data_IF_415569690085
#
_entry.id   IF_415569690085
#
_cell.length_a   1.000
_cell.length_b   1.000
_cell.length_c   1.000
_cell.angle_alpha   90.00
_cell.angle_beta   90.00
_cell.angle_gamma   90.00
#
_symmetry.space_group_name_H-M   'P 1'
#
loop_
_entity.id
_entity.type
_entity.pdbx_description
1 polymer ?
#
# COMPACT_ATOMS: atom_id res chain seq x y z
N UNK A 1 17.69 15.27 8.46
CA UNK A 1 16.53 14.05 9.05
C UNK A 1 16.03 14.51 7.32
N UNK A 2 15.06 13.72 7.54
CA UNK A 2 14.17 13.21 6.18
C UNK A 2 13.05 13.68 6.06
N UNK A 3 12.65 14.04 6.89
CA UNK A 3 11.32 13.97 7.50
C UNK A 3 10.27 13.30 8.48
N UNK A 4 9.27 13.64 8.71
CA UNK A 4 8.35 12.75 9.29
C UNK A 4 7.27 11.41 7.84
N UNK A 5 7.28 10.58 9.08
CA UNK A 5 6.04 9.81 8.55
C UNK A 5 4.36 9.85 10.07
N UNK A 6 3.21 9.50 9.36
CA UNK A 6 2.05 9.46 10.38
C UNK A 6 2.25 7.89 10.18
N UNK A 7 1.71 7.56 11.41
CA UNK A 7 1.50 5.86 11.71
C UNK A 7 0.70 5.55 12.66
N UNK A 8 -0.32 6.91 13.10
CA UNK A 8 -1.38 6.48 13.80
C UNK A 8 -2.56 5.28 13.81
N UNK A 9 -2.38 5.13 12.58
CA UNK A 9 -3.45 3.95 12.01
C UNK A 9 -2.94 2.34 12.02
N UNK A 10 -3.00 2.18 13.42
CA UNK A 10 -2.33 0.90 14.06
C UNK A 10 -3.64 -0.19 14.81
N UNK A 11 -3.27 -1.43 14.42
CA UNK A 11 -4.11 -2.47 15.25
C UNK A 11 -2.84 -3.17 16.15
N UNK A 12 -3.90 -3.20 17.44
CA UNK A 12 -2.45 -3.96 18.66
C UNK A 12 -1.56 -3.65 18.69
N UNK A 13 -1.23 -2.06 18.50
CA UNK A 13 0.12 -1.41 18.10
C UNK A 13 0.80 -2.01 16.76
N UNK A 14 0.02 -3.07 16.19
CA UNK A 14 0.85 -3.36 14.56
C UNK A 14 0.60 -1.54 13.99
N UNK A 15 1.25 -1.40 13.12
CA UNK A 15 1.18 -0.13 11.70
C UNK A 15 0.36 -0.62 10.67
N UNK A 16 -0.45 -0.66 10.13
CA UNK A 16 -1.30 -1.05 9.06
C UNK A 16 -1.07 -0.13 7.95
N UNK A 17 -1.24 1.00 8.26
CA UNK A 17 -1.17 2.20 7.28
C UNK A 17 -0.33 3.32 7.20
N UNK A 18 0.56 3.78 6.54
CA UNK A 18 1.84 4.88 7.29
C UNK A 18 1.57 5.79 5.66
N UNK A 19 1.98 6.39 6.12
CA UNK A 19 2.13 7.70 5.09
C UNK A 19 3.50 8.95 4.95
N UNK A 20 3.52 10.21 4.52
CA UNK A 20 4.31 10.85 4.90
C UNK A 20 4.27 11.95 3.15
N UNK A 21 4.14 13.02 3.67
CA UNK A 21 4.17 13.80 5.23
C UNK A 21 3.19 12.90 5.88
N UNK A 22 2.85 14.05 6.96
CA UNK A 22 2.09 13.49 7.87
C UNK A 22 0.74 14.52 8.06
N UNK A 23 0.11 14.59 7.92
CA UNK A 23 -1.26 15.17 8.03
C UNK A 23 -1.42 16.45 8.98
N UNK A 24 -1.59 15.65 10.00
CA UNK A 24 -1.50 16.88 11.39
C UNK A 24 -0.70 17.39 11.85
N UNK A 25 0.99 17.62 11.01
CA UNK A 25 1.88 18.26 10.97
C UNK A 25 1.83 19.21 9.69
N UNK A 26 1.16 18.80 9.06
CA UNK A 26 0.78 20.09 7.74
C UNK A 26 0.08 20.86 8.43
N UNK A 27 -0.83 20.33 9.28
CA UNK A 27 -1.70 21.82 9.90
C UNK A 27 -0.90 22.66 11.13
N UNK A 28 0.18 22.04 11.76
CA UNK A 28 1.08 22.86 12.77
C UNK A 28 2.60 22.43 12.56
N UNK A 29 2.67 23.50 11.28
CA UNK A 29 4.47 23.47 11.16
C UNK A 29 5.52 23.66 12.45
N UNK A 30 4.95 24.58 12.94
CA UNK A 30 5.80 25.24 14.24
C UNK A 30 5.81 24.01 14.98
N UNK A 31 5.01 22.95 15.36
CA UNK A 31 5.45 21.83 15.83
C UNK A 31 6.25 20.69 14.77
N UNK A 32 6.08 20.45 14.10
CA UNK A 32 7.11 19.72 12.98
C UNK A 32 8.26 19.83 13.18
N UNK A 33 8.62 21.29 13.06
CA UNK A 33 9.83 22.02 13.45
C UNK A 33 10.59 21.18 14.65
N UNK A 34 9.45 21.88 15.32
CA UNK A 34 10.39 21.44 16.47
C UNK A 34 10.77 20.02 17.27
N UNK A 35 9.85 19.26 16.47
CA UNK A 35 9.88 17.72 16.41
C UNK A 35 11.49 17.30 15.60
N UNK A 36 11.35 17.81 14.67
CA UNK A 36 12.79 17.63 13.66
C UNK A 36 13.92 18.09 14.53
N UNK A 37 13.54 19.59 15.07
CA UNK A 37 14.91 19.71 15.94
C UNK A 37 15.31 18.76 17.53
N UNK A 38 14.14 18.65 18.15
CA UNK A 38 14.53 17.65 19.02
C UNK A 38 15.62 16.49 18.49
N UNK A 39 14.55 15.70 17.24
CA UNK A 39 15.31 14.47 16.95
C UNK A 39 16.41 14.43 16.51
N UNK A 40 16.67 15.52 15.63
CA UNK A 40 18.39 15.90 15.50
C UNK A 40 19.59 16.45 17.03
N UNK A 41 18.66 16.72 17.73
CA UNK A 41 19.82 16.67 18.92
C UNK A 41 20.13 15.66 19.69
N UNK A 42 18.64 15.15 19.74
CA UNK A 42 19.02 13.34 20.46
C UNK A 42 20.05 13.06 19.88
N UNK A 43 20.05 12.77 18.31
CA UNK A 43 20.53 12.06 17.85
C UNK A 43 22.36 12.58 17.39
N UNK A 44 22.64 13.90 17.77
CA UNK A 44 24.00 14.28 17.65
C UNK A 44 24.06 14.47 19.13
N UNK A 45 23.40 14.76 20.29
CA UNK A 45 23.86 14.20 21.40
C UNK A 45 24.67 12.46 21.71
N UNK A 46 24.43 11.39 21.10
CA UNK A 46 24.60 10.17 21.01
C UNK A 46 25.24 10.10 19.79
N UNK A 47 25.81 10.96 19.31
CA UNK A 47 26.67 10.84 17.94
C UNK A 47 26.64 9.21 17.15
N UNK A 48 25.32 9.27 16.62
CA UNK A 48 24.22 8.56 16.29
C UNK A 48 24.50 8.37 14.86
N UNK A 49 25.33 6.89 14.59
CA UNK A 49 25.93 6.92 13.28
C UNK A 49 24.57 5.34 12.45
N UNK A 50 24.18 5.71 11.41
CA UNK A 50 23.25 5.06 10.37
C UNK A 50 21.83 5.61 10.23
N UNK A 51 21.23 4.77 9.78
CA UNK A 51 19.50 5.15 9.84
C UNK A 51 19.12 4.73 11.17
N UNK A 52 17.98 5.26 11.56
CA UNK A 52 16.86 5.27 12.81
C UNK A 52 16.09 6.34 12.76
N UNK A 53 15.00 5.65 13.87
CA UNK A 53 13.82 6.86 13.55
C UNK A 53 13.64 6.91 14.95
N UNK A 54 13.13 7.98 15.16
CA UNK A 54 12.69 8.31 16.48
C UNK A 54 10.86 8.86 16.16
N UNK A 55 10.31 8.12 17.21
CA UNK A 55 9.18 8.23 17.08
C UNK A 55 8.45 9.23 18.52
N UNK A 56 6.85 9.49 18.19
CA UNK A 56 6.58 10.79 18.64
C UNK A 56 5.30 10.74 19.28
N UNK A 57 4.70 10.99 20.04
CA UNK A 57 3.61 10.77 19.88
C UNK A 57 2.73 12.54 20.32
N UNK A 58 1.43 12.98 19.12
CA UNK A 58 1.07 14.38 19.33
C UNK A 58 -0.18 14.47 19.39
N UNK A 59 -0.52 15.30 20.50
CA UNK A 59 -1.70 15.38 20.69
C UNK A 59 -2.95 16.11 19.79
N UNK A 60 -4.01 16.07 19.86
CA UNK A 60 -4.76 17.00 19.27
C UNK A 60 -4.66 18.83 20.03
N UNK A 61 -4.04 18.85 20.48
CA UNK A 61 -3.25 20.44 20.39
C UNK A 61 -2.33 20.84 19.67
N UNK A 62 -1.76 19.45 18.80
CA UNK A 62 -0.21 19.76 18.42
C UNK A 62 0.76 19.43 19.44
N UNK A 63 0.71 19.75 20.23
CA UNK A 63 1.84 19.11 21.33
C UNK A 63 2.32 17.71 21.20
N UNK A 64 3.66 17.69 20.92
CA UNK A 64 4.55 16.06 21.00
C UNK A 64 5.30 15.63 21.89
N UNK A 65 5.73 14.31 22.43
CA UNK A 65 5.99 13.87 23.35
C UNK A 65 6.93 12.53 22.60
N UNK A 66 7.86 12.64 22.97
CA UNK A 66 9.01 11.41 22.40
C UNK A 66 9.06 10.30 23.34
N UNK A 67 8.61 9.23 22.46
CA UNK A 67 8.55 7.93 22.66
C UNK A 67 10.06 6.82 23.26
N UNK A 68 10.20 7.00 21.96
CA UNK A 68 11.42 5.75 21.89
C UNK A 68 12.32 6.23 20.10
N UNK A 69 12.80 5.58 20.15
CA UNK A 69 14.21 5.54 19.16
C UNK A 69 14.47 3.94 18.44
N UNK A 70 13.87 4.27 17.33
CA UNK A 70 13.97 2.50 16.45
C UNK A 70 15.52 2.95 15.72
N UNK A 71 16.95 2.38 16.82
CA UNK A 71 18.34 2.71 15.59
C UNK A 71 18.79 1.13 14.94
N UNK A 72 17.34 0.95 13.91
CA UNK A 72 17.24 0.30 12.27
C UNK A 72 16.15 0.99 11.78
N UNK A 73 16.52 0.85 10.37
CA UNK A 73 15.86 0.76 9.13
C UNK A 73 13.93 0.03 9.66
N UNK A 74 13.21 1.04 9.44
CA UNK A 74 11.76 0.49 9.85
C UNK A 74 11.02 0.22 8.53
N UNK A 75 10.17 -1.03 8.79
CA UNK A 75 9.56 -1.21 7.21
C UNK A 75 8.86 -0.65 6.14
N UNK A 76 8.20 0.62 7.31
CA UNK A 76 7.47 1.74 6.41
C UNK A 76 8.43 2.71 5.71
N UNK A 77 10.21 2.77 5.73
CA UNK A 77 11.05 3.68 4.73
C UNK A 77 10.52 3.86 3.62
N UNK A 78 10.27 3.14 2.96
CA UNK A 78 9.40 3.31 1.22
C UNK A 78 8.66 4.64 1.04
N UNK A 79 7.93 4.91 2.42
CA UNK A 79 7.35 6.03 2.17
C UNK A 79 8.14 7.45 2.31
N UNK A 80 9.11 7.31 2.65
CA UNK A 80 10.34 8.40 2.93
C UNK A 80 10.88 8.60 1.37
N UNK A 81 11.19 7.47 1.12
CA UNK A 81 12.24 7.12 0.07
C UNK A 81 11.34 7.53 -1.26
N UNK A 82 10.14 7.20 -1.38
CA UNK A 82 9.51 7.73 -2.17
C UNK A 82 9.39 9.46 -2.16
N UNK A 83 9.03 9.64 -1.09
CA UNK A 83 9.14 11.71 -1.32
C UNK A 83 10.63 12.26 -1.34
N UNK A 84 11.35 11.56 -0.84
CA UNK A 84 12.61 12.09 -1.07
C UNK A 84 13.59 12.02 -2.28
N UNK A 85 12.96 10.89 -2.86
CA UNK A 85 13.98 9.91 -4.13
C UNK A 85 15.62 9.68 -3.49
N UNK A 86 15.72 9.17 -1.70
CA UNK A 86 16.12 8.95 -1.61
C UNK A 86 16.47 6.79 -1.06
N UNK A 87 17.49 6.42 -1.40
CA UNK A 87 17.52 4.64 -1.28
C UNK A 87 18.31 4.72 -0.22
N UNK A 88 17.49 4.24 1.27
CA UNK A 88 17.71 4.63 2.37
C UNK A 88 18.74 3.14 2.50
N UNK A 89 18.56 1.75 1.97
CA UNK A 89 18.86 0.64 2.01
C UNK A 89 20.69 1.23 1.28
N UNK A 90 20.54 1.52 0.30
CA UNK A 90 21.94 1.84 -0.66
C UNK A 90 22.70 2.50 0.47
N UNK A 91 22.36 3.70 0.96
CA UNK A 91 22.66 4.82 1.49
C UNK A 91 23.13 4.00 2.78
N UNK A 92 22.72 3.17 3.62
CA UNK A 92 23.20 2.69 4.82
C UNK A 92 24.76 1.78 4.55
N UNK A 93 24.12 1.08 3.33
CA UNK A 93 24.97 0.02 2.81
C UNK A 93 26.45 0.92 2.69
N UNK A 94 26.41 2.25 1.76
CA UNK A 94 27.53 3.41 1.60
C UNK A 94 28.09 3.75 2.40
N UNK A 95 27.11 4.11 3.68
CA UNK A 95 27.69 4.87 4.74
C UNK A 95 28.50 3.56 5.42
N UNK A 96 28.36 2.44 5.50
CA UNK A 96 28.90 1.92 6.43
C UNK A 96 30.67 1.08 5.59
N UNK A 97 30.06 1.55 4.58
CA UNK A 97 31.25 1.13 3.77
C UNK A 97 32.38 2.88 3.76
N UNK A 98 32.37 3.61 4.47
CA UNK A 98 32.66 5.23 4.41
C UNK A 98 33.05 5.87 2.47
N UNK A 99 32.20 5.16 1.98
CA UNK A 99 32.00 5.93 0.77
C UNK A 99 30.86 6.88 0.23
N UNK A 100 30.09 6.90 1.48
CA UNK A 100 28.98 8.03 1.27
C UNK A 100 29.23 8.92 2.14
N UNK A 101 29.44 10.19 1.37
CA UNK A 101 28.94 11.76 2.11
C UNK A 101 28.19 12.26 1.98
N UNK A 102 26.99 12.36 3.43
CA UNK A 102 25.76 12.53 3.49
C UNK A 102 25.61 14.14 2.79
N UNK A 103 24.18 13.94 1.94
CA UNK A 103 23.91 15.13 1.94
C UNK A 103 23.74 16.28 2.75
N UNK A 104 23.51 17.97 2.29
CA UNK A 104 22.95 18.70 3.24
C UNK A 104 22.14 19.00 3.61
N UNK A 105 21.36 19.23 4.96
CA UNK A 105 20.00 19.50 4.53
C UNK A 105 18.62 20.19 3.82
N UNK A 106 19.49 20.89 3.51
CA UNK A 106 18.95 21.85 2.10
C UNK A 106 19.18 21.17 1.16
N UNK A 107 19.59 20.34 0.64
CA UNK A 107 19.68 19.99 -0.64
C UNK A 107 18.47 18.45 -0.38
N UNK A 108 17.93 18.15 0.98
CA UNK A 108 16.84 17.15 0.99
C UNK A 108 15.88 18.07 0.44
N UNK A 109 15.13 17.49 -1.42
CA UNK A 109 13.79 18.23 -1.75
C UNK A 109 13.08 17.49 -1.30
N UNK A 110 11.50 17.39 -0.50
CA UNK A 110 10.78 16.03 -0.40
C UNK A 110 9.79 16.80 -1.36
N UNK A 111 8.83 15.80 -2.12
CA UNK A 111 8.51 16.00 -3.53
C UNK A 111 6.85 15.46 -3.11
N UNK A 112 5.62 15.51 -3.19
CA UNK A 112 4.30 14.74 -3.68
C UNK A 112 4.49 14.18 -1.75
N UNK A 113 3.06 12.94 -1.97
CA UNK A 113 2.88 12.29 -0.85
C UNK A 113 2.72 10.52 -1.36
N UNK A 114 3.42 9.81 -0.15
CA UNK A 114 3.58 8.45 -0.35
C UNK A 114 2.78 7.65 0.38
N UNK A 115 2.29 6.40 0.25
CA UNK A 115 1.49 5.83 1.29
C UNK A 115 1.98 3.77 1.37
N UNK A 116 2.02 3.37 2.49
CA UNK A 116 2.04 2.05 2.40
C UNK A 116 1.39 1.60 3.16
N UNK A 117 0.63 0.40 3.41
CA UNK A 117 0.09 -0.84 3.58
C UNK A 117 0.41 -1.58 3.55
N UNK A 118 0.12 -3.23 5.12
CA UNK A 118 0.67 -3.83 5.06
C UNK A 118 0.15 -5.14 4.47
N UNK A 119 0.35 -6.03 3.75
CA UNK A 119 -0.68 -6.82 3.38
C UNK A 119 -0.67 -8.48 4.08
N UNK A 120 -1.07 -8.69 4.90
CA UNK A 120 -1.40 -9.76 6.14
C UNK A 120 -2.40 -10.87 5.48
N UNK A 121 -1.35 -11.99 5.86
CA UNK A 121 -2.11 -13.46 6.20
C UNK A 121 -3.02 -13.75 7.43
N UNK A 122 -3.91 -12.47 7.27
CA UNK A 122 -4.68 -12.55 8.45
C UNK A 122 -6.51 -12.28 8.40
N UNK A 123 -7.24 -12.99 9.16
CA UNK A 123 -8.46 -12.79 9.40
C UNK A 123 -9.00 -11.21 8.85
N UNK A 124 -9.78 -10.39 8.27
CA UNK A 124 -9.60 -9.34 8.25
C UNK A 124 -11.17 -9.10 9.08
N UNK A 125 -11.72 -9.85 9.59
CA UNK A 125 -12.66 -9.46 10.98
C UNK A 125 -12.46 -9.20 12.15
N UNK A 126 -11.59 -10.22 12.41
CA UNK A 126 -10.83 -10.09 13.95
C UNK A 126 -9.31 -10.52 14.01
N UNK A 127 -8.39 -10.07 12.64
CA UNK A 127 -7.06 -9.96 12.56
C UNK A 127 -6.57 -11.39 13.30
N UNK A 128 -6.88 -12.04 13.25
CA UNK A 128 -6.12 -13.58 13.73
C UNK A 128 -5.40 -14.03 12.30
N UNK A 129 -4.07 -14.47 12.67
CA UNK A 129 -3.24 -14.81 12.04
C UNK A 129 -3.74 -15.82 11.05
N UNK A 130 -4.10 -15.76 9.95
CA UNK A 130 -4.41 -17.13 8.51
C UNK A 130 -4.01 -17.58 8.01
N UNK A 131 -2.64 -17.92 8.28
CA UNK A 131 -1.27 -18.30 7.10
C UNK A 131 -1.89 -19.54 6.36
N UNK A 132 -1.27 -19.69 5.41
CA UNK A 132 -1.79 -21.08 4.63
C UNK A 132 -1.28 -20.72 3.08
N UNK A 133 -1.67 -22.06 2.02
CA UNK A 133 -1.26 -21.87 1.13
C UNK A 133 -1.99 -21.00 0.12
N UNK A 134 -0.98 -20.16 -0.79
CA UNK A 134 -1.30 -18.79 -2.02
C UNK A 134 -1.46 -19.91 -2.90
N UNK A 135 -2.64 -19.55 -3.34
CA UNK A 135 -2.77 -20.43 -5.09
C UNK A 135 -3.05 -19.50 -6.32
N UNK A 136 -3.62 -17.96 -5.77
CA UNK A 136 -2.97 -17.06 -7.38
C UNK A 136 -2.94 -16.00 -6.13
N UNK A 137 -1.92 -15.27 -6.85
CA UNK A 137 -1.75 -13.27 -6.62
C UNK A 137 -1.96 -12.76 -7.77
N UNK A 138 -3.12 -11.75 -7.62
CA UNK A 138 -2.68 -11.22 -8.86
C UNK A 138 -2.25 -9.75 -8.06
N UNK A 139 -1.33 -9.20 -8.69
CA UNK A 139 -0.07 -7.54 -8.02
C UNK A 139 -0.84 -6.86 -8.95
N UNK A 140 -1.41 -5.76 -7.64
CA UNK A 140 -1.79 -4.18 -8.83
C UNK A 140 -0.45 -3.87 -9.84
N UNK A 141 -0.70 -3.37 -10.75
CA UNK A 141 0.57 -2.31 -11.43
C UNK A 141 0.22 -1.07 -12.20
N UNK A 142 0.88 -0.56 -12.12
CA UNK A 142 1.07 0.81 -12.50
C UNK A 142 2.68 1.78 -12.24
N UNK A 143 1.90 3.24 -12.59
CA UNK A 143 3.28 4.07 -12.36
C UNK A 143 3.10 4.24 -10.93
N UNK A 144 4.45 4.46 -10.36
CA UNK A 144 4.23 5.06 -8.93
C UNK A 144 3.61 4.44 -7.73
N UNK A 145 4.13 2.73 -7.98
CA UNK A 145 3.48 1.84 -7.28
C UNK A 145 5.26 0.80 -6.63
N UNK A 146 4.94 0.60 -5.34
CA UNK A 146 6.19 -0.57 -5.25
C UNK A 146 5.56 -1.35 -4.49
N UNK A 147 5.47 -2.41 -5.07
CA UNK A 147 5.41 -3.91 -4.52
C UNK A 147 6.64 -4.51 -3.61
N UNK A 148 6.56 -4.28 -2.47
CA UNK A 148 7.57 -5.59 -2.01
C UNK A 148 7.21 -6.87 -1.56
N UNK A 149 7.84 -7.82 -1.68
CA UNK A 149 7.11 -9.34 -1.53
C UNK A 149 8.17 -10.20 -1.47
N UNK A 150 7.88 -11.39 -0.40
CA UNK A 150 8.59 -12.56 -0.62
C UNK A 150 8.25 -13.70 -1.75
N UNK A 151 6.71 -13.06 -1.97
CA UNK A 151 6.26 -14.10 -3.14
C UNK A 151 6.12 -14.00 -4.35
N UNK A 152 6.54 -14.25 -5.40
CA UNK A 152 6.75 -14.38 -6.73
C UNK A 152 4.90 -14.46 -7.57
N UNK A 153 4.46 -15.77 -6.88
CA UNK A 153 3.65 -16.27 -7.25
C UNK A 153 2.93 -17.37 -6.31
N UNK A 154 2.39 -18.96 -6.55
CA UNK A 154 1.93 -19.46 -5.56
C UNK A 154 2.80 -19.87 -4.49
N UNK A 155 2.59 -19.77 -3.15
CA UNK A 155 3.53 -19.73 -1.90
C UNK A 155 2.52 -20.18 -0.94
N UNK A 156 3.27 -21.49 0.22
CA UNK A 156 2.87 -20.74 1.22
C UNK A 156 3.19 -19.97 2.60
N UNK A 157 2.35 -19.15 3.14
CA UNK A 157 2.60 -18.39 4.21
C UNK A 157 2.47 -19.17 5.41
N UNK A 158 3.85 -18.79 6.11
CA UNK A 158 4.33 -20.03 7.32
C UNK A 158 3.24 -19.82 8.52
N UNK A 159 3.33 -20.78 9.45
CA UNK A 159 2.83 -20.27 10.98
C UNK A 159 3.48 -19.98 11.96
N UNK A 160 5.28 -20.03 11.48
CA UNK A 160 5.98 -19.69 12.47
C UNK A 160 6.56 -18.27 12.30
N UNK A 161 6.29 -17.38 11.42
CA UNK A 161 6.91 -16.32 11.42
C UNK A 161 5.69 -15.86 11.27
N UNK A 162 5.97 -13.77 11.18
CA UNK A 162 5.24 -13.20 10.89
C UNK A 162 4.30 -13.33 9.56
N UNK A 163 3.07 -13.24 9.83
CA UNK A 163 2.33 -13.73 8.44
C UNK A 163 2.13 -12.45 7.52
N UNK A 164 3.06 -11.34 7.20
CA UNK A 164 3.11 -10.51 6.11
C UNK A 164 3.40 -10.78 4.62
N UNK A 165 2.83 -11.02 3.63
CA UNK A 165 2.94 -11.39 2.77
C UNK A 165 3.77 -10.39 1.16
N UNK A 166 2.92 -9.22 1.88
CA UNK A 166 3.66 -7.71 0.98
C UNK A 166 3.89 -6.27 1.67
N UNK A 167 4.49 -5.46 1.10
CA UNK A 167 4.30 -3.94 1.43
C UNK A 167 3.99 -3.90 -0.11
N UNK A 168 2.48 -2.78 0.35
CA UNK A 168 2.11 -1.82 -1.14
C UNK A 168 2.32 -0.64 -0.63
N UNK A 169 3.67 0.50 -2.01
CA UNK A 169 3.57 1.25 -1.29
C UNK A 169 3.33 2.18 -2.05
N UNK A 170 2.52 3.65 -2.69
CA UNK A 170 2.17 4.15 -3.60
C UNK A 170 2.79 5.63 -3.34
N UNK A 171 3.12 6.62 -4.66
CA UNK A 171 3.50 8.02 -4.66
C UNK A 171 2.40 8.81 -5.75
N UNK A 172 1.91 9.89 -5.04
CA UNK A 172 1.25 11.13 -5.87
C UNK A 172 2.18 12.14 -5.36
N UNK A 173 1.64 13.23 -6.44
CA UNK A 173 1.88 14.77 -6.27
C UNK A 173 1.19 15.14 -5.41
N UNK A 174 0.17 15.13 -4.22
CA UNK A 174 -0.12 15.10 -3.43
C UNK A 174 -1.32 14.01 -2.66
N UNK A 175 -1.35 14.20 -1.24
CA UNK A 175 -1.86 13.30 -0.74
C UNK A 175 -2.94 12.24 -1.03
N UNK A 176 -4.19 13.62 -1.65
CA UNK A 176 -5.52 12.75 -2.27
C UNK A 176 -5.24 11.87 -3.84
N UNK A 177 -4.02 12.28 -4.37
CA UNK A 177 -3.71 11.55 -5.67
C UNK A 177 -2.91 10.04 -4.72
N UNK A 178 -2.29 10.18 -4.10
CA UNK A 178 -1.68 8.80 -3.41
C UNK A 178 -2.85 7.95 -2.58
N UNK A 179 -4.10 8.75 -2.23
CA UNK A 179 -5.46 7.77 -1.58
C UNK A 179 -5.57 6.98 -3.02
N UNK A 180 -5.87 8.07 -3.81
CA UNK A 180 -6.40 7.40 -4.70
C UNK A 180 -5.86 6.36 -5.63
N UNK A 181 -4.47 6.31 -5.94
CA UNK A 181 -3.79 5.32 -6.50
C UNK A 181 -3.83 4.07 -5.40
N UNK A 182 -3.33 4.50 -4.24
CA UNK A 182 -3.92 3.31 -2.96
C UNK A 182 -5.26 2.70 -3.12
N UNK A 183 -6.21 3.22 -3.34
CA UNK A 183 -7.29 2.32 -3.70
C UNK A 183 -7.41 1.52 -5.01
N UNK A 184 -6.92 2.23 -5.70
CA UNK A 184 -7.40 1.41 -7.45
C UNK A 184 -6.15 0.20 -6.97
N UNK A 185 -4.92 0.49 -6.57
CA UNK A 185 -3.74 -0.68 -6.73
C UNK A 185 -4.78 -1.79 -5.08
N UNK A 186 -5.20 -1.26 -4.49
CA UNK A 186 -5.63 -2.23 -3.70
C UNK A 186 -7.22 -3.35 -3.81
N UNK A 187 -7.82 -2.44 -5.16
CA UNK A 187 -9.13 -3.19 -6.17
C UNK A 187 -8.66 -4.05 -7.00
N UNK A 188 -7.24 -3.40 -7.54
CA UNK A 188 -6.59 -4.60 -8.48
C UNK A 188 -6.12 -5.75 -7.83
N UNK A 189 -5.75 -5.47 -6.31
CA UNK A 189 -4.67 -6.64 -5.57
C UNK A 189 -5.83 -7.81 -5.25
N UNK A 190 -5.33 -9.04 -5.42
CA UNK A 190 -6.20 -10.25 -5.27
C UNK A 190 -5.27 -11.13 -4.64
N UNK A 191 -5.60 -11.86 -3.80
CA UNK A 191 -4.81 -13.02 -3.26
C UNK A 191 -5.65 -14.07 -2.76
N UNK A 192 -5.90 -15.31 -3.43
CA UNK A 192 -6.89 -16.02 -3.18
C UNK A 192 -5.73 -17.51 -3.04
N UNK A 193 -6.55 -18.18 -1.48
CA UNK A 193 -6.10 -20.02 -1.63
C UNK A 193 -6.23 -20.69 -2.86
N UNK A 194 -5.82 -21.97 -2.89
CA UNK A 194 -6.15 -22.57 -3.96
C UNK A 194 -7.59 -22.99 -3.71
N UNK A 195 -7.87 -23.29 -5.56
CA UNK A 195 -9.30 -23.76 -5.23
C UNK A 195 -8.93 -25.24 -5.92
N UNK A 196 -9.98 -26.08 -5.63
CA UNK A 196 -10.03 -27.71 -6.00
C UNK A 196 -10.87 -27.77 -7.52
N UNK A 197 -10.44 -28.74 -7.55
CA UNK A 197 -11.17 -28.81 -9.27
C UNK A 197 -12.98 -28.62 -9.62
N UNK A 198 -13.34 -28.42 -8.12
CA UNK A 198 -15.11 -27.80 -7.87
C UNK A 198 -15.04 -26.99 -7.88
N UNK A 199 -14.40 -25.80 -7.77
CA UNK A 199 -13.97 -24.37 -7.22
C UNK A 199 -13.96 -24.22 -5.84
N UNK A 200 -14.09 -25.03 -5.25
CA UNK A 200 -13.92 -25.34 -3.57
C UNK A 200 -12.63 -24.32 -3.09
N UNK A 201 -12.85 -23.42 -2.17
CA UNK A 201 -11.59 -23.07 -1.72
C UNK A 201 -10.97 -24.17 -0.46
N UNK A 202 -9.40 -24.09 -0.86
CA UNK A 202 -8.68 -25.06 -0.33
C UNK A 202 -7.70 -24.18 0.35
N UNK A 203 -7.76 -24.84 2.00
CA UNK A 203 -6.94 -23.78 2.82
C UNK A 203 -7.27 -23.04 3.89
N UNK A 204 -6.57 -22.38 5.01
CA UNK A 204 -6.97 -21.56 5.80
C UNK A 204 -6.93 -20.36 5.70
N UNK A 205 -6.37 -20.05 4.11
CA UNK A 205 -5.82 -18.35 4.00
C UNK A 205 -6.87 -17.42 3.65
N UNK A 206 -6.74 -16.66 4.75
CA UNK A 206 -7.24 -15.25 4.76
C UNK A 206 -6.16 -13.99 4.38
N UNK A 207 -6.75 -12.97 3.82
CA UNK A 207 -5.90 -11.94 4.09
C UNK A 207 -6.42 -10.83 4.44
N UNK A 208 -6.03 -9.60 4.60
CA UNK A 208 -6.72 -8.25 5.09
C UNK A 208 -6.71 -6.97 3.95
N UNK A 209 -6.47 -7.94 2.52
CA UNK A 209 -7.01 -7.28 1.88
C UNK A 209 -8.36 -6.24 1.56
N UNK A 210 -9.34 -7.11 2.21
CA UNK A 210 -10.90 -6.52 2.24
C UNK A 210 -11.21 -5.61 3.08
N UNK A 211 -9.93 -5.47 4.62
CA UNK A 211 -10.16 -4.49 5.25
C UNK A 211 -9.34 -3.35 4.85
N UNK A 212 -8.57 -3.24 4.08
CA UNK A 212 -7.54 -2.24 3.61
C UNK A 212 -7.98 -1.68 2.18
N UNK A 213 -9.20 -2.41 1.20
CA UNK A 213 -10.08 -2.00 0.99
C UNK A 213 -10.83 -0.64 1.43
N UNK A 214 -10.97 -1.00 2.55
CA UNK A 214 -12.55 -0.34 3.30
C UNK A 214 -11.65 0.47 3.75
N UNK A 215 -10.68 0.43 4.30
CA UNK A 215 -9.75 1.87 4.92
C UNK A 215 -9.34 2.47 4.12
N UNK A 216 -8.95 2.56 3.04
CA UNK A 216 -8.68 3.64 1.82
C UNK A 216 -9.90 3.94 1.65
N UNK A 217 -11.39 3.89 1.62
CA UNK A 217 -12.21 4.41 1.64
C UNK A 217 -13.03 5.55 2.53
N UNK A 218 -12.27 4.97 3.76
CA UNK A 218 -13.01 5.60 4.84
C UNK A 218 -12.78 7.42 4.91
N UNK A 219 -13.46 8.07 5.59
CA UNK A 219 -13.78 9.55 5.73
C UNK A 219 -13.00 9.92 6.38
N UNK A 220 -12.47 9.03 7.50
CA UNK A 220 -11.56 9.83 8.83
C UNK A 220 -10.19 9.58 7.69
N UNK A 221 -9.58 8.43 6.89
CA UNK A 221 -8.58 8.63 6.10
C UNK A 221 -8.40 9.38 4.85
N UNK A 222 -9.87 9.46 4.54
CA UNK A 222 -9.33 10.24 2.90
C UNK A 222 -8.98 12.09 3.93
N UNK A 223 -9.65 12.14 4.63
CA UNK A 223 -9.47 13.36 5.25
C UNK A 223 -8.26 13.49 6.09
N UNK A 224 -7.23 12.98 6.25
CA UNK A 224 -6.16 13.22 7.13
C UNK A 224 -6.79 13.03 8.79
N UNK A 225 -7.49 13.01 9.32
CA UNK A 225 -8.19 12.51 10.51
C UNK A 225 -7.65 11.23 11.45
N UNK A 226 -6.96 11.09 10.60
CA UNK A 226 -5.87 9.54 12.02
C UNK A 226 -5.86 9.89 12.77
N UNK A 227 -5.98 8.90 13.75
CA UNK A 227 -5.67 8.76 15.19
C UNK A 227 -5.08 7.46 15.71
N UNK A 228 -4.80 7.28 16.56
CA UNK A 228 -4.44 5.60 17.36
C UNK A 228 -5.56 4.75 17.48
N UNK A 229 -6.78 5.23 17.48
CA UNK A 229 -8.23 4.70 17.98
C UNK A 229 -9.16 4.33 17.01
N UNK A 230 -8.75 5.06 15.40
CA UNK A 230 -9.31 5.02 14.34
C UNK A 230 -9.89 3.70 14.23
N UNK A 231 -9.30 2.65 14.32
CA UNK A 231 -10.22 1.27 14.00
C UNK A 231 -10.93 1.46 14.63
N UNK A 232 -11.03 1.12 16.18
CA UNK A 232 -11.84 0.74 16.91
C UNK A 232 -13.07 1.75 16.67
N UNK A 233 -12.67 3.01 16.60
CA UNK A 233 -13.87 3.60 16.11
C UNK A 233 -14.90 4.13 15.12
N UNK A 234 -14.40 2.90 13.82
CA UNK A 234 -14.97 2.44 12.73
C UNK A 234 -15.42 1.30 12.94
N UNK A 235 -16.06 0.48 13.45
CA UNK A 235 -16.54 -0.90 13.43
C UNK A 235 -16.85 -1.62 12.16
N UNK A 236 -17.45 -0.77 10.92
CA UNK A 236 -18.06 -1.26 9.57
C UNK A 236 -16.69 -1.77 8.80
N UNK A 237 -15.54 -1.67 9.09
CA UNK A 237 -13.93 -1.34 8.44
C UNK A 237 -13.75 -3.12 8.62
N UNK A 238 -14.66 -4.37 9.84
CA UNK A 238 -14.29 -5.63 10.00
C UNK A 238 -15.31 -6.07 10.05
N UNK A 239 -16.31 -5.51 10.03
CA UNK A 239 -17.87 -6.01 9.46
C UNK A 239 -17.69 -6.99 7.96
N UNK A 240 -18.65 -7.83 7.69
CA UNK A 240 -19.00 -8.72 6.90
C UNK A 240 -19.50 -7.92 5.95
N UNK A 241 -19.03 -7.46 4.61
CA UNK A 241 -20.31 -6.92 3.69
C UNK A 241 -20.80 -8.16 3.41
N UNK A 242 -21.80 -9.27 4.30
CA UNK A 242 -22.98 -9.84 4.08
C UNK A 242 -24.03 -8.85 3.41
N UNK A 243 -24.35 -9.93 1.84
CA UNK A 243 -25.48 -9.09 1.23
C UNK A 243 -25.24 -7.35 1.04
N UNK A 244 -24.28 -6.74 0.07
CA UNK A 244 -24.92 -5.83 -0.31
C UNK A 244 -26.48 -6.01 -1.10
N UNK A 245 -27.37 -5.44 -0.57
CA UNK A 245 -28.71 -5.94 -0.92
C UNK A 245 -28.37 -4.61 -2.64
N UNK A 246 -27.49 -5.46 -3.54
CA UNK A 246 -27.53 -4.93 -5.03
C UNK A 246 -28.87 -4.57 -5.35
N UNK A 247 -29.26 -3.45 -5.41
CA UNK A 247 -30.84 -3.31 -6.03
C UNK A 247 -31.15 -3.63 -7.06
N UNK A 248 -32.36 -4.34 -7.57
CA UNK A 248 -32.67 -4.90 -9.58
C UNK A 248 -31.83 -3.85 -9.86
N UNK A 249 -32.31 -2.66 -9.87
CA UNK A 249 -31.77 -1.60 -11.20
C UNK A 249 -29.92 -1.67 -11.14
N UNK A 250 -29.02 -1.52 -10.10
CA UNK A 250 -27.78 -2.06 -9.86
C UNK A 250 -27.62 -3.70 -10.80
N UNK A 251 -28.02 -4.66 -10.70
CA UNK A 251 -27.87 -5.74 -11.33
C UNK A 251 -28.71 -5.60 -12.76
N UNK A 252 -29.39 -5.26 -13.04
CA UNK A 252 -30.11 -4.81 -14.63
C UNK A 252 -28.88 -3.75 -15.38
N UNK A 253 -28.31 -2.76 -14.56
CA UNK A 253 -27.28 -1.76 -15.20
C UNK A 253 -26.03 -2.21 -15.70
N UNK A 254 -25.25 -3.46 -14.79
CA UNK A 254 -24.34 -3.93 -14.91
C UNK A 254 -24.63 -5.19 -15.90
N UNK A 255 -25.75 -5.80 -16.62
CA UNK A 255 -26.68 -6.68 -17.34
C UNK A 255 -26.48 -5.89 -18.50
N UNK A 256 -26.57 -4.70 -18.60
CA UNK A 256 -27.02 -3.94 -19.73
C UNK A 256 -25.36 -3.73 -20.27
N UNK A 257 -24.39 -3.51 -19.20
CA UNK A 257 -22.95 -3.04 -20.10
C UNK A 257 -22.08 -3.76 -19.86
N UNK A 258 -22.20 -5.49 -19.48
CA UNK A 258 -21.65 -6.11 -20.07
C UNK A 258 -22.39 -6.84 -21.56
N UNK A 259 -24.05 -6.32 -21.74
CA UNK A 259 -24.89 -7.08 -23.22
C UNK A 259 -24.00 -6.20 -23.73
N UNK A 260 -23.63 -4.55 -23.82
CA UNK A 260 -23.32 -3.71 -24.82
C UNK A 260 -22.09 -4.42 -25.20
N UNK A 261 -20.84 -4.47 -23.76
CA UNK A 261 -19.58 -4.71 -24.48
C UNK A 261 -19.67 -6.31 -25.39
N UNK A 262 -20.59 -6.84 -24.91
CA UNK A 262 -20.95 -8.02 -25.96
C UNK A 262 -21.40 -8.06 -27.56
N UNK A 263 -21.56 -6.84 -27.91
CA UNK A 263 -22.31 -6.47 -28.54
C UNK A 263 -21.31 -5.73 -29.78
N UNK A 264 -20.32 -4.98 -28.97
CA UNK A 264 -19.33 -4.52 -30.00
C UNK A 264 -18.16 -5.24 -30.49
N UNK A 265 -18.12 -6.53 -29.88
CA UNK A 265 -17.51 -7.79 -30.13
C UNK A 265 -18.25 -8.21 -31.65
N UNK A 266 -20.13 -8.58 -31.46
CA UNK A 266 -20.77 -9.14 -32.27
C UNK A 266 -20.77 -8.56 -33.46
N UNK A 267 -20.60 -6.97 -33.24
CA UNK A 267 -20.59 -5.67 -34.39
C UNK A 267 -19.77 -6.13 -35.34
N UNK A 268 -18.56 -6.22 -34.94
CA UNK A 268 -17.40 -6.31 -35.64
C UNK A 268 -16.97 -7.87 -36.74
N UNK A 269 -17.77 -8.93 -35.91
CA UNK A 269 -17.65 -9.95 -36.70
C UNK A 269 -18.41 -10.28 -37.95
N UNK A 270 -19.57 -9.12 -37.87
CA UNK A 270 -21.22 -9.23 -38.93
C UNK A 270 -20.54 -8.69 -40.15
N UNK A 271 -19.16 -7.63 -40.17
CA UNK A 271 -18.65 -6.86 -41.68
C UNK A 271 -17.43 -8.13 -41.87
N UNK A 272 -17.13 -8.65 -41.35
CA UNK A 272 -16.20 -9.35 -41.77
C UNK A 272 -16.37 -11.16 -42.67
N UNK A 273 -17.26 -10.89 -42.95
CA UNK A 273 -18.27 -12.52 -43.93
C UNK A 273 -17.24 -12.12 -45.56
N UNK A 274 -15.97 -12.11 -45.90
CA UNK A 274 -15.41 -11.91 -46.99
C UNK A 274 -13.90 -12.59 -46.90
N UNK A 275 -14.44 -14.33 -47.01
CA UNK A 275 -13.01 -15.05 -47.56
C UNK A 275 -11.76 -14.96 -46.72
N UNK A 276 -11.51 -15.75 -46.12
CA UNK A 276 -9.90 -15.91 -45.56
C UNK A 276 -9.24 -17.28 -45.48
N UNK A 277 -9.94 -17.99 -46.82
CA UNK A 277 -9.56 -19.24 -47.14
C UNK A 277 -8.83 -19.09 -48.17
N UNK A 278 -8.40 -18.14 -48.67
CA UNK A 278 -7.87 -17.73 -50.20
C UNK A 278 -6.04 -16.84 -50.02
N UNK A 279 -5.76 -16.57 -48.40
CA UNK A 279 -4.92 -16.02 -48.31
C UNK A 279 -3.46 -16.58 -47.62
N UNK A 280 -3.37 -17.98 -48.05
CA UNK A 280 -2.32 -18.82 -47.81
C UNK A 280 -1.60 -18.85 -48.94
N UNK A 281 -1.43 -17.97 -49.76
CA UNK A 281 0.15 -18.13 -50.60
C UNK A 281 0.66 -16.94 -51.22
N UNK A 282 1.55 -16.50 -50.29
CA UNK A 282 2.58 -15.29 -50.71
C UNK A 282 3.51 -14.84 -49.71
N UNK A 283 4.26 -15.27 -48.78
CA UNK A 283 5.36 -14.89 -47.85
C UNK A 283 6.80 -15.71 -48.73
N UNK A 284 6.89 -15.21 -49.80
CA UNK A 284 8.46 -15.39 -50.31
C UNK A 284 7.78 -14.32 -51.81
N UNK A 285 8.75 -13.36 -51.29
CA UNK A 285 9.78 -12.04 -51.96
C UNK A 285 9.96 -10.93 -51.83
N UNK A 286 11.12 -10.36 -51.44
CA UNK A 286 11.46 -9.12 -51.33
C UNK A 286 12.16 -8.52 -50.21
N UNK A 287 13.35 -8.52 -49.84
CA UNK A 287 14.28 -7.81 -48.67
C UNK A 287 13.78 -7.95 -47.23
#
# INVERSE_FOLDING_TARGET
HLGERECSIQRRHQKVWEESPAPILEAHPATRAKMFECAVHIASAINYAGVGTFEFIVDGAGDFYFLEMNTRLQVEHPVTEWVTGMDLVAMQLLLAAGELTLPKQDEIVRKGASIEVRVYAEDPQNFLPAPGKMGRIVQPNGPFLRWDSSYETSGEVSLFYDPMIAKLSVWGRSRDEAVARMRVALDELSIEAPKDSKGGVKGSLKTNVVFLQKLSRCKDVIEGNTTTDLIPRNPSLTENVNSIEVSDATMIALSLLKLTEGMEVEADASQGAGSLWNQKAKWESLR
#
